data_IF_436642135852
#
_entry.id   IF_436642135852
#
_cell.length_a   1.000
_cell.length_b   1.000
_cell.length_c   1.000
_cell.angle_alpha   90.00
_cell.angle_beta   90.00
_cell.angle_gamma   90.00
#
_symmetry.space_group_name_H-M   'P 1'
#
loop_
_entity.id
_entity.type
_entity.pdbx_description
1 polymer ?
#
# COMPACT_ATOMS: atom_id res chain seq x y z
N UNK A 1 -1.14 -26.90 -18.44
CA UNK A 1 -0.45 -25.81 -17.45
C UNK A 1 -1.25 -25.65 -16.17
N UNK A 2 -0.64 -25.78 -14.77
CA UNK A 2 -1.47 -25.29 -13.42
C UNK A 2 -1.62 -23.78 -13.68
N UNK A 3 -2.81 -23.47 -13.12
CA UNK A 3 -3.25 -21.87 -13.71
C UNK A 3 -2.63 -21.24 -11.87
N UNK A 4 -1.78 -20.41 -12.18
CA UNK A 4 -0.98 -19.38 -10.78
C UNK A 4 -1.92 -18.49 -10.59
N UNK A 5 -2.25 -18.64 -9.21
CA UNK A 5 -2.46 -17.34 -8.50
C UNK A 5 -1.54 -16.63 -7.39
N UNK A 6 -1.20 -15.54 -7.45
CA UNK A 6 -0.65 -14.49 -6.47
C UNK A 6 -1.69 -13.60 -5.68
N UNK A 7 -2.10 -13.63 -4.62
CA UNK A 7 -2.52 -13.32 -3.20
C UNK A 7 -1.83 -12.23 -2.46
N UNK A 8 -2.09 -11.21 -2.52
CA UNK A 8 -1.61 -10.02 -1.84
C UNK A 8 -2.18 -9.87 -0.80
N UNK A 9 -2.30 -10.00 0.60
CA UNK A 9 -3.32 -9.69 1.32
C UNK A 9 -2.71 -8.23 2.30
N UNK A 10 -3.82 -7.45 2.23
CA UNK A 10 -3.81 -6.02 2.72
C UNK A 10 -3.18 -6.03 4.17
N UNK A 11 -1.99 -5.10 4.63
CA UNK A 11 -1.18 -5.56 5.44
C UNK A 11 -0.42 -4.26 5.78
N UNK A 12 -0.71 -2.84 5.56
CA UNK A 12 -0.32 -1.70 5.33
C UNK A 12 1.25 -1.77 5.03
N UNK A 13 2.07 -0.74 5.23
CA UNK A 13 3.46 -0.91 5.03
C UNK A 13 4.27 -2.28 5.15
N UNK A 14 3.45 -3.41 5.58
CA UNK A 14 4.44 -5.00 5.74
C UNK A 14 4.16 -4.99 3.88
N UNK A 15 3.34 -4.61 3.18
CA UNK A 15 3.33 -4.77 1.90
C UNK A 15 4.47 -4.46 1.06
N UNK A 16 5.32 -3.38 1.32
CA UNK A 16 6.18 -3.18 0.64
C UNK A 16 7.30 -4.28 1.20
N UNK A 17 7.34 -4.69 2.47
CA UNK A 17 8.40 -6.25 2.38
C UNK A 17 8.25 -7.15 1.01
N UNK A 18 6.64 -7.31 0.69
CA UNK A 18 6.63 -8.06 -0.62
C UNK A 18 7.28 -7.49 -1.75
N UNK A 19 7.19 -6.39 -2.10
CA UNK A 19 8.12 -5.62 -3.08
C UNK A 19 9.06 -6.05 -3.23
N UNK A 20 9.56 -5.82 -2.27
CA UNK A 20 11.25 -6.41 -2.26
C UNK A 20 11.92 -8.04 -2.55
N UNK A 21 10.83 -8.85 -1.77
CA UNK A 21 11.28 -10.18 -2.22
C UNK A 21 10.75 -9.93 -3.74
N UNK A 22 10.02 -9.60 -4.32
CA UNK A 22 9.27 -9.70 -5.81
C UNK A 22 10.63 -9.23 -6.39
N UNK A 23 11.15 -8.03 -6.26
CA UNK A 23 12.14 -7.44 -7.08
C UNK A 23 13.73 -8.50 -6.61
N UNK A 24 13.73 -9.46 -5.97
CA UNK A 24 14.75 -10.23 -6.08
C UNK A 24 14.79 -11.68 -6.48
N UNK A 25 13.01 -11.75 -6.68
CA UNK A 25 12.72 -12.87 -7.26
C UNK A 25 12.54 -12.69 -9.21
N UNK A 26 12.34 -11.21 -9.52
CA UNK A 26 12.45 -10.62 -10.73
C UNK A 26 14.01 -10.94 -11.21
N UNK A 27 14.92 -10.64 -10.58
CA UNK A 27 16.10 -10.53 -10.71
C UNK A 27 16.34 -12.15 -11.01
N UNK A 28 16.35 -12.94 -10.25
CA UNK A 28 16.19 -14.81 -10.37
C UNK A 28 15.41 -15.39 -11.85
N UNK A 29 14.18 -14.40 -12.03
CA UNK A 29 13.52 -15.07 -13.22
C UNK A 29 13.85 -14.55 -14.54
N UNK A 30 14.36 -13.30 -14.51
CA UNK A 30 14.86 -12.07 -15.42
C UNK A 30 13.50 -11.86 -16.37
N UNK A 31 12.53 -11.69 -15.79
CA UNK A 31 10.91 -11.40 -16.29
C UNK A 31 10.01 -10.67 -15.24
N UNK A 32 9.49 -9.89 -15.34
CA UNK A 32 8.48 -9.27 -14.57
C UNK A 32 7.56 -10.48 -13.77
N UNK A 33 7.44 -10.48 -12.41
CA UNK A 33 7.13 -11.33 -11.82
C UNK A 33 5.75 -11.43 -11.56
N UNK A 34 4.95 -9.88 -12.83
CA UNK A 34 3.34 -10.22 -13.14
C UNK A 34 3.34 -11.21 -14.26
N UNK A 35 4.02 -11.52 -15.15
CA UNK A 35 4.22 -12.04 -15.78
C UNK A 35 4.31 -14.06 -15.98
N UNK A 36 4.79 -14.40 -14.75
CA UNK A 36 4.98 -15.33 -14.28
C UNK A 36 3.20 -16.50 -13.61
N UNK A 37 2.23 -14.92 -13.04
CA UNK A 37 1.15 -15.42 -12.85
C UNK A 37 -0.13 -15.43 -13.85
N UNK A 38 -0.82 -16.12 -13.72
CA UNK A 38 -2.55 -15.71 -14.27
C UNK A 38 -3.35 -15.32 -14.00
N UNK A 39 -2.92 -14.92 -12.23
CA UNK A 39 -3.51 -13.73 -11.71
C UNK A 39 -3.51 -13.21 -10.66
N UNK A 40 -3.08 -12.29 -10.40
CA UNK A 40 -2.75 -11.64 -9.60
C UNK A 40 -4.09 -10.62 -8.58
N UNK A 41 -4.53 -10.66 -7.60
CA UNK A 41 -5.05 -10.36 -6.54
C UNK A 41 -4.52 -9.63 -5.19
N UNK A 42 -5.14 -8.77 -4.52
CA UNK A 42 -4.85 -8.13 -3.73
C UNK A 42 -5.38 -7.34 -3.33
N UNK A 43 -6.05 -6.98 -1.82
CA UNK A 43 -7.00 -5.73 -1.24
C UNK A 43 -6.00 -4.43 0.04
N UNK A 44 -6.88 -3.29 -0.24
CA UNK A 44 -5.72 -2.45 -0.26
C UNK A 44 -4.57 -2.30 -0.86
N UNK A 45 -3.58 -2.16 0.00
CA UNK A 45 -1.93 -1.73 -0.64
C UNK A 45 -1.79 -2.93 -1.25
N UNK A 46 -2.21 -4.43 -1.02
CA UNK A 46 -2.01 -5.44 -1.82
C UNK A 46 -2.75 -5.39 -3.39
N UNK A 47 -3.98 -4.42 -3.43
CA UNK A 47 -4.07 -4.27 -4.60
C UNK A 47 -3.57 -3.73 -5.33
N UNK A 48 -3.30 -1.98 -4.62
CA UNK A 48 -2.49 -1.10 -5.93
C UNK A 48 -0.91 -1.83 -6.32
N UNK A 49 -0.30 -3.18 -5.48
CA UNK A 49 0.82 -3.54 -5.61
C UNK A 49 0.51 -4.69 -7.16
N UNK A 50 -0.87 -5.28 -6.80
CA UNK A 50 -1.32 -6.41 -7.84
C UNK A 50 -1.60 -5.05 -9.06
N UNK A 51 -2.21 -4.45 -8.89
CA UNK A 51 -2.85 -3.19 -10.33
C UNK A 51 -1.20 -3.51 -11.23
N UNK A 52 -0.26 -2.54 -9.94
CA UNK A 52 0.92 -2.50 -10.97
C UNK A 52 1.56 -3.77 -11.24
N UNK A 53 1.87 -4.90 -10.88
CA UNK A 53 2.80 -6.08 -11.56
C UNK A 53 1.41 -6.31 -12.16
N UNK A 54 0.32 -6.16 -12.70
CA UNK A 54 -0.40 -6.37 -13.54
C UNK A 54 -0.32 -6.42 -14.81
N UNK A 55 0.37 -5.02 -14.89
CA UNK A 55 0.66 -3.57 -15.90
C UNK A 55 2.17 -4.28 -16.05
N UNK A 56 2.81 -5.20 -15.71
CA UNK A 56 4.30 -5.40 -15.70
C UNK A 56 5.29 -4.73 -15.62
N UNK A 57 4.66 -3.43 -14.55
CA UNK A 57 5.64 -2.68 -13.49
C UNK A 57 6.88 -3.34 -13.02
N UNK A 58 8.10 -3.63 -13.55
CA UNK A 58 9.00 -4.04 -12.18
C UNK A 58 8.52 -4.05 -10.98
N UNK A 59 8.73 -4.95 -9.89
CA UNK A 59 8.55 -4.47 -8.40
C UNK A 59 9.31 -3.48 -8.28
N UNK A 60 10.42 -3.28 -8.19
CA UNK A 60 11.24 -2.52 -7.97
C UNK A 60 10.87 -1.09 -8.07
N UNK A 61 9.99 -0.63 -9.75
CA UNK A 61 9.47 0.90 -9.66
C UNK A 61 7.79 1.30 -8.74
N UNK A 62 7.40 -0.13 -8.54
CA UNK A 62 6.56 -0.59 -7.23
C UNK A 62 6.63 0.35 -6.10
N UNK A 63 7.85 -0.54 -5.44
CA UNK A 63 8.11 -0.06 -4.17
C UNK A 63 9.31 1.36 -4.42
N UNK A 64 9.78 2.16 -4.99
CA UNK A 64 9.76 3.22 -5.65
C UNK A 64 8.71 4.15 -5.18
N UNK A 65 7.43 4.00 -5.76
CA UNK A 65 6.41 4.86 -6.32
C UNK A 65 5.87 4.66 -4.39
N UNK A 66 5.93 4.05 -4.02
CA UNK A 66 5.08 3.63 -2.53
C UNK A 66 6.26 3.65 -1.31
N UNK A 67 7.39 4.30 -1.44
CA UNK A 67 8.73 4.43 -0.64
C UNK A 67 8.19 6.53 -0.79
N UNK A 68 7.65 6.78 -2.06
CA UNK A 68 7.88 8.37 -2.32
C UNK A 68 6.50 8.52 -2.17
N UNK A 69 5.40 8.12 -1.81
CA UNK A 69 3.59 8.21 -1.69
C UNK A 69 3.62 7.62 -0.47
N UNK A 70 4.09 6.81 -0.14
CA UNK A 70 4.22 5.72 1.40
C UNK A 70 3.50 6.76 2.47
N UNK A 71 4.12 8.08 2.70
CA UNK A 71 3.99 9.35 3.59
C UNK A 71 2.81 9.22 3.27
N UNK A 72 1.86 9.70 2.43
CA UNK A 72 0.74 10.33 1.57
C UNK A 72 -0.35 9.19 1.99
N UNK A 73 0.07 7.78 1.86
CA UNK A 73 -1.00 7.04 1.16
C UNK A 73 -1.27 6.29 2.75
N UNK A 74 0.03 5.99 3.86
CA UNK A 74 0.03 5.50 5.28
C UNK A 74 -0.20 6.60 6.33
N UNK A 75 -0.66 7.45 5.70
CA UNK A 75 -0.43 9.32 6.78
C UNK A 75 -1.48 8.63 7.99
N UNK A 76 -1.34 8.75 9.16
CA UNK A 76 -2.37 7.98 10.38
C UNK A 76 -2.68 9.50 10.23
N UNK A 77 -4.49 9.25 9.59
CA UNK A 77 -5.47 10.14 9.89
C UNK A 77 -5.15 11.03 11.79
N UNK A 78 -4.79 11.80 11.42
CA UNK A 78 -4.85 12.17 12.55
C UNK A 78 -6.22 12.15 13.60
N UNK A 79 -6.35 11.46 14.99
CA UNK A 79 -7.64 11.51 15.55
C UNK A 79 -8.02 12.63 15.74
N UNK A 80 -9.07 13.44 14.93
CA UNK A 80 -9.64 14.61 14.77
C UNK A 80 -9.65 14.90 16.38
N UNK A 81 -8.80 16.06 16.65
CA UNK A 81 -8.80 16.82 17.80
C UNK A 81 -9.90 17.37 18.16
N UNK A 82 -10.94 16.76 18.54
CA UNK A 82 -12.29 17.75 18.54
C UNK A 82 -12.09 18.31 19.95
N UNK A 83 -11.47 19.79 18.92
CA UNK A 83 -11.41 20.88 19.95
C UNK A 83 -13.10 21.49 20.17
N UNK A 84 -13.97 21.04 20.84
CA UNK A 84 -14.89 21.37 22.18
C UNK A 84 -14.06 22.05 22.69
N UNK A 85 -13.09 23.08 22.65
CA UNK A 85 -12.80 24.40 23.44
C UNK A 85 -14.08 25.44 23.50
N UNK A 86 -15.14 25.02 24.23
CA UNK A 86 -16.14 26.30 24.17
C UNK A 86 -15.24 26.98 25.32
N UNK A 87 -14.87 28.72 24.55
CA UNK A 87 -14.45 29.23 26.22
C UNK A 87 -15.85 29.46 27.03
N UNK A 88 -15.61 29.98 28.34
CA UNK A 88 -16.11 30.93 29.22
C UNK A 88 -17.80 31.54 28.58
N UNK A 89 -18.73 30.48 29.18
CA UNK A 89 -19.57 31.41 29.72
C UNK A 89 -19.43 32.00 31.27
N UNK A 90 -19.09 33.23 30.62
CA UNK A 90 -19.19 34.42 31.89
C UNK A 90 -20.84 34.74 32.45
N UNK A 91 -21.66 34.20 33.15
CA UNK A 91 -22.43 34.61 33.98
C UNK A 91 -22.08 35.84 34.98
N UNK A 92 -22.15 36.83 34.93
CA UNK A 92 -22.05 37.94 35.54
C UNK A 92 -23.40 39.02 35.85
N UNK A 93 -23.48 38.81 37.31
CA UNK A 93 -24.71 40.09 37.69
C UNK A 93 -25.74 40.49 36.64
N UNK A 94 -26.97 40.91 37.02
CA UNK A 94 -27.85 42.27 37.30
C UNK A 94 -28.93 41.45 38.22
#
# INVERSE_FOLDING_TARGET
MPFQILALSGGGYRGLFSTHIFSKLEEQAGRPIGECFDLIAGTSIGGIIAIGLALGKPAKEIRDVFEEKGEDIFTRGEPTRNQSGTPGGSFGGS
#
